data_IF_687984226333
#
_entry.id   IF_687984226333
#
_cell.length_a   1.000
_cell.length_b   1.000
_cell.length_c   1.000
_cell.angle_alpha   90.00
_cell.angle_beta   90.00
_cell.angle_gamma   90.00
#
_symmetry.space_group_name_H-M   'P 1'
#
loop_
_entity.id
_entity.type
_entity.pdbx_description
1 polymer ?
#
# COMPACT_ATOMS: atom_id res chain seq x y z
N UNK A 1 3.17 1.77 15.37
CA UNK A 1 4.51 0.85 14.85
C UNK A 1 4.20 1.14 13.86
N UNK A 2 3.66 1.22 12.59
CA UNK A 2 4.27 1.86 11.03
C UNK A 2 4.60 2.89 10.93
N UNK A 3 3.84 3.56 11.58
CA UNK A 3 4.22 5.21 11.57
C UNK A 3 5.95 5.23 12.15
N UNK A 4 6.02 4.88 12.98
CA UNK A 4 7.91 4.98 13.73
C UNK A 4 9.04 4.57 12.68
N UNK A 5 8.18 3.45 12.07
CA UNK A 5 9.00 2.20 11.31
C UNK A 5 9.73 3.24 9.94
N UNK A 6 8.48 3.95 9.61
CA UNK A 6 8.50 4.38 8.19
C UNK A 6 8.78 5.80 7.84
N UNK A 7 8.99 6.47 9.20
CA UNK A 7 9.68 8.38 9.21
C UNK A 7 10.65 8.07 10.69
N UNK A 8 11.51 8.74 9.90
CA UNK A 8 13.04 9.08 10.19
C UNK A 8 12.04 10.58 11.60
N UNK A 9 13.41 9.97 12.24
CA UNK A 9 12.87 10.77 14.11
C UNK A 9 13.06 12.13 13.78
N UNK A 10 12.49 12.96 14.61
CA UNK A 10 12.54 14.36 14.32
C UNK A 10 11.88 15.46 13.42
N UNK A 11 11.61 14.77 12.04
CA UNK A 11 11.21 15.06 10.71
C UNK A 11 9.45 15.63 11.13
N UNK A 12 9.18 16.75 10.66
CA UNK A 12 7.89 17.34 10.74
C UNK A 12 7.51 16.97 9.48
N UNK A 13 6.41 15.78 9.67
CA UNK A 13 6.03 15.47 8.42
C UNK A 13 3.78 16.00 8.98
N UNK A 14 3.59 16.85 8.67
CA UNK A 14 2.36 17.56 8.73
C UNK A 14 1.05 16.63 7.86
N UNK A 15 1.39 16.78 6.88
CA UNK A 15 0.85 15.88 5.94
C UNK A 15 0.45 14.21 6.51
N UNK A 16 1.48 13.27 6.90
CA UNK A 16 1.32 11.89 7.86
C UNK A 16 0.72 12.27 9.08
N UNK A 17 0.98 13.56 9.92
CA UNK A 17 0.14 13.32 11.24
C UNK A 17 -1.17 13.91 11.02
N UNK A 18 -1.61 14.67 9.57
CA UNK A 18 -3.13 15.03 9.37
C UNK A 18 -3.86 13.96 9.01
N UNK A 19 -3.57 13.01 8.04
CA UNK A 19 -3.72 11.39 8.01
C UNK A 19 -4.53 10.61 8.69
N UNK A 20 -3.21 10.85 9.91
CA UNK A 20 -3.49 10.15 11.07
C UNK A 20 -4.60 10.55 11.54
N UNK A 21 -5.12 12.42 12.42
CA UNK A 21 -5.81 12.93 13.07
C UNK A 21 -7.17 12.38 12.14
N UNK A 22 -7.08 12.61 10.71
CA UNK A 22 -8.49 12.17 10.25
C UNK A 22 -9.19 11.10 10.07
N UNK A 23 -7.87 9.36 10.33
CA UNK A 23 -8.41 8.00 10.21
C UNK A 23 -8.41 7.90 11.91
N UNK A 24 -8.21 8.94 12.78
CA UNK A 24 -9.14 8.60 14.04
C UNK A 24 -9.88 9.28 14.38
N UNK A 25 -10.56 10.29 14.00
CA UNK A 25 -11.64 10.94 13.99
C UNK A 25 -12.97 9.97 13.15
N UNK A 26 -12.41 9.70 11.95
CA UNK A 26 -13.41 8.39 11.14
C UNK A 26 -13.35 6.71 12.15
N UNK A 27 -12.63 6.92 12.67
CA UNK A 27 -12.40 5.62 14.06
C UNK A 27 -13.80 5.97 14.55
N UNK A 28 -14.33 7.51 14.85
CA UNK A 28 -14.74 6.99 15.88
C UNK A 28 -16.73 7.11 15.33
N UNK A 29 -16.71 7.10 13.60
CA UNK A 29 -17.84 7.85 13.03
C UNK A 29 -18.29 6.16 12.44
N UNK A 30 -17.74 5.53 13.10
CA UNK A 30 -18.42 3.72 12.96
C UNK A 30 -18.61 3.40 11.41
N UNK A 31 -17.49 3.80 10.87
CA UNK A 31 -16.96 3.05 9.50
C UNK A 31 -16.19 1.92 9.33
N UNK A 32 -16.23 1.50 8.39
CA UNK A 32 -15.92 0.00 8.21
C UNK A 32 -14.09 0.14 8.57
N UNK A 33 -13.75 -0.52 10.04
CA UNK A 33 -12.34 -0.37 10.36
C UNK A 33 -11.34 -1.01 9.31
N UNK A 34 -11.73 -2.15 8.66
CA UNK A 34 -10.98 -2.99 8.10
C UNK A 34 -9.98 -1.89 6.56
N UNK A 35 -11.74 -1.13 6.08
CA UNK A 35 -10.85 -0.48 4.86
C UNK A 35 -10.21 1.21 5.32
N UNK A 36 -10.83 1.27 6.82
CA UNK A 36 -10.20 2.78 6.76
C UNK A 36 -8.34 2.61 7.33
N UNK A 37 -8.03 1.45 7.93
CA UNK A 37 -7.02 0.47 8.31
C UNK A 37 -6.07 0.56 7.11
N UNK A 38 -6.43 -0.30 5.95
CA UNK A 38 -5.90 -0.34 4.44
C UNK A 38 -5.77 0.89 3.61
N UNK A 39 -6.64 2.02 3.92
CA UNK A 39 -6.50 3.24 3.22
C UNK A 39 -5.17 3.95 3.64
N UNK A 40 -5.42 3.89 5.37
CA UNK A 40 -4.12 4.37 6.12
C UNK A 40 -2.53 3.86 5.67
N UNK A 41 -2.66 2.77 5.07
CA UNK A 41 -1.48 1.99 4.73
C UNK A 41 -1.26 2.52 3.41
N UNK A 42 -1.97 2.18 2.82
CA UNK A 42 -2.07 2.57 1.40
C UNK A 42 -1.39 4.38 1.17
N UNK A 43 -2.01 5.07 1.66
CA UNK A 43 -1.24 6.59 2.10
C UNK A 43 -0.13 6.71 2.55
N UNK A 44 0.00 6.06 3.86
CA UNK A 44 1.53 6.13 4.20
C UNK A 44 2.52 5.60 3.43
N UNK A 45 2.31 4.68 2.77
CA UNK A 45 3.13 4.05 2.21
C UNK A 45 3.54 5.15 0.51
N UNK A 46 2.63 5.73 0.07
CA UNK A 46 2.17 6.33 -0.60
C UNK A 46 3.22 7.57 -0.09
N UNK A 47 3.10 8.01 1.17
CA UNK A 47 3.79 9.36 1.41
C UNK A 47 4.90 9.45 1.56
N UNK A 48 5.49 8.17 2.20
CA UNK A 48 6.86 7.30 2.41
C UNK A 48 7.52 7.03 1.38
N UNK A 49 7.28 7.20 -0.16
CA UNK A 49 7.31 6.63 -0.99
C UNK A 49 8.05 4.84 -1.60
N UNK A 50 6.96 4.37 -0.94
CA UNK A 50 7.00 2.89 -0.77
C UNK A 50 5.82 2.26 -1.08
N UNK A 51 4.78 2.88 -1.50
CA UNK A 51 3.33 2.28 -2.44
C UNK A 51 4.21 1.55 -3.66
N UNK A 52 3.53 -0.22 -3.35
CA UNK A 52 3.40 -0.77 -4.24
C UNK A 52 2.82 -0.29 -5.75
N UNK A 53 3.68 -0.72 -6.83
CA UNK A 53 2.59 -0.64 -7.99
C UNK A 53 2.07 -2.15 -8.41
N UNK A 54 0.35 -1.54 -8.52
CA UNK A 54 -0.46 -3.16 -8.93
C UNK A 54 -1.85 -2.70 -9.98
N UNK A 55 -1.00 -1.71 -10.75
CA UNK A 55 -1.65 -1.65 -12.05
C UNK A 55 -1.17 -2.60 -13.43
N UNK A 56 0.06 -2.08 -13.70
CA UNK A 56 0.60 -2.57 -14.96
C UNK A 56 2.32 -3.24 -14.06
N UNK A 57 2.89 -3.96 -15.37
CA UNK A 57 4.36 -4.63 -15.51
C UNK A 57 5.11 -2.70 -15.38
N UNK A 58 5.70 -3.03 -13.71
CA UNK A 58 6.67 -1.95 -13.95
C UNK A 58 8.19 -1.57 -14.68
N UNK A 59 8.09 -2.73 -15.72
CA UNK A 59 8.89 -2.43 -16.66
C UNK A 59 8.74 -2.02 -17.98
N UNK A 60 7.45 -2.18 -18.19
CA UNK A 60 7.22 -2.32 -19.93
C UNK A 60 5.83 -1.80 -19.75
N UNK A 61 4.77 -1.29 -18.56
CA UNK A 61 3.78 -1.06 -18.90
C UNK A 61 2.32 -2.11 -19.55
N UNK A 62 3.05 -3.03 -19.39
CA UNK A 62 1.97 -4.34 -19.91
C UNK A 62 1.60 -4.80 -19.05
N UNK A 63 0.06 -5.05 -19.53
CA UNK A 63 -0.76 -5.96 -18.19
C UNK A 63 -0.15 -7.02 -17.95
N UNK A 64 -0.30 -7.26 -16.57
CA UNK A 64 0.14 -8.49 -15.59
C UNK A 64 -0.73 -8.49 -13.97
N UNK A 65 -0.72 -9.78 -14.04
CA UNK A 65 -1.64 -10.56 -12.49
C UNK A 65 -0.93 -11.05 -11.47
N UNK A 66 0.44 -11.16 -11.18
CA UNK A 66 1.52 -11.33 -10.68
C UNK A 66 2.73 -10.23 -9.88
N UNK A 67 2.07 -10.05 -9.08
CA UNK A 67 3.38 -8.89 -7.94
C UNK A 67 4.21 -9.91 -7.36
N UNK A 68 5.22 -9.01 -7.39
CA UNK A 68 6.91 -9.67 -7.12
C UNK A 68 7.28 -8.67 -5.92
N UNK A 69 7.45 -9.55 -4.91
CA UNK A 69 7.42 -8.65 -3.45
C UNK A 69 9.37 -8.10 -3.80
N UNK A 70 10.08 -8.83 -4.53
CA UNK A 70 11.39 -7.96 -4.92
C UNK A 70 11.26 -6.50 -5.61
N UNK A 71 10.27 -6.81 -6.49
CA UNK A 71 9.90 -5.58 -7.26
C UNK A 71 9.18 -4.33 -6.48
N UNK A 72 8.46 -4.88 -5.82
CA UNK A 72 7.29 -4.24 -4.84
C UNK A 72 6.45 -3.71 -6.48
N UNK A 73 6.14 -4.23 -7.18
CA UNK A 73 5.30 -4.35 -8.08
C UNK A 73 4.83 -5.42 -9.02
N UNK A 74 3.44 -5.30 -9.90
CA UNK A 74 3.19 -6.12 -10.95
C UNK A 74 4.13 -6.65 -12.01
N UNK A 75 4.70 -7.44 -12.84
CA UNK A 75 5.39 -7.81 -13.69
C UNK A 75 4.45 -8.66 -14.38
N UNK A 76 4.65 -8.71 -16.05
CA UNK A 76 4.86 -9.69 -16.79
C UNK A 76 5.53 -10.57 -17.45
N UNK A 77 4.87 -11.79 -17.61
CA UNK A 77 5.40 -12.88 -17.79
C UNK A 77 7.09 -12.23 -18.52
N UNK A 78 6.80 -11.70 -19.32
CA UNK A 78 8.34 -11.35 -19.84
C UNK A 78 9.33 -10.86 -19.37
N UNK A 79 8.92 -10.35 -18.02
CA UNK A 79 9.87 -9.28 -17.66
C UNK A 79 10.27 -10.18 -16.32
N UNK A 80 9.53 -11.25 -16.00
CA UNK A 80 9.45 -11.62 -14.55
C UNK A 80 10.58 -12.94 -14.71
N UNK A 81 11.35 -13.19 -15.49
CA UNK A 81 12.83 -14.23 -15.62
C UNK A 81 13.41 -13.46 -14.40
N UNK A 82 13.89 -14.65 -13.55
CA UNK A 82 14.72 -14.63 -12.80
C UNK A 82 14.31 -13.83 -11.22
N UNK A 83 12.84 -13.61 -11.20
CA UNK A 83 12.48 -12.56 -9.96
C UNK A 83 12.05 -14.17 -9.07
N UNK A 84 11.38 -13.48 -7.80
CA UNK A 84 11.38 -13.88 -6.40
C UNK A 84 9.82 -15.27 -7.34
N UNK A 85 9.47 -15.34 -5.87
CA UNK A 85 7.97 -16.45 -6.43
C UNK A 85 7.06 -15.08 -6.09
N UNK A 86 6.07 -15.05 -7.15
CA UNK A 86 4.89 -13.90 -7.13
C UNK A 86 3.60 -14.25 -6.55
N UNK A 87 3.14 -13.61 -6.15
CA UNK A 87 1.94 -13.72 -5.45
C UNK A 87 0.36 -13.14 -6.73
N UNK A 88 -0.32 -13.66 -6.97
CA UNK A 88 -1.31 -13.62 -7.84
C UNK A 88 -2.50 -12.64 -6.91
N UNK A 89 -2.89 -11.60 -7.98
CA UNK A 89 -3.76 -10.52 -7.47
C UNK A 89 -4.90 -10.42 -8.61
N UNK A 90 -5.91 -10.53 -7.96
CA UNK A 90 -7.38 -10.08 -8.72
C UNK A 90 -7.46 -8.59 -9.16
N UNK A 91 -7.64 -8.39 -10.71
CA UNK A 91 -7.84 -7.17 -10.85
C UNK A 91 -8.96 -6.18 -10.26
N UNK A 92 -9.61 -7.07 -10.06
CA UNK A 92 -10.99 -5.72 -8.98
C UNK A 92 -10.06 -5.24 -7.62
N UNK A 93 -8.92 -6.05 -7.22
CA UNK A 93 -8.18 -5.70 -5.60
C UNK A 93 -6.87 -4.61 -6.79
N UNK A 94 -6.54 -5.25 -7.45
CA UNK A 94 -5.55 -4.09 -8.16
C UNK A 94 -6.58 -2.76 -8.43
N UNK A 95 -7.96 -2.66 -8.98
CA UNK A 95 -8.51 -1.19 -9.27
C UNK A 95 -8.78 -0.77 -7.73
N UNK A 96 -9.21 -1.53 -6.69
CA UNK A 96 -9.47 -0.45 -5.48
C UNK A 96 -7.88 0.09 -4.98
N UNK A 97 -7.22 -0.76 -4.92
CA UNK A 97 -6.21 -0.19 -5.31
C UNK A 97 -5.71 1.20 -5.47
N UNK A 98 -5.64 1.11 -6.77
CA UNK A 98 -5.65 2.62 -7.50
C UNK A 98 -6.79 3.42 -6.82
N UNK A 99 -8.04 2.86 -6.96
CA UNK A 99 -8.81 3.95 -6.14
C UNK A 99 -8.58 4.77 -4.85
N UNK A 100 -8.31 3.98 -3.92
CA UNK A 100 -7.82 4.40 -2.76
C UNK A 100 -6.82 4.97 -3.05
N UNK A 101 -5.72 5.16 -4.00
CA UNK A 101 -4.61 6.02 -3.66
C UNK A 101 -4.80 6.94 -4.09
N UNK A 102 -6.03 7.65 -4.76
CA UNK A 102 -5.88 8.68 -5.49
C UNK A 102 -7.29 9.29 -4.60
N UNK A 103 -8.36 8.50 -3.86
CA UNK A 103 -9.08 9.27 -3.06
C UNK A 103 -9.00 9.62 -1.95
N UNK A 104 -9.32 10.43 -1.30
CA UNK A 104 -9.31 11.48 -0.38
C UNK A 104 -10.07 10.50 1.06
N UNK A 105 -10.57 10.65 2.11
CA UNK A 105 -10.91 9.73 3.10
C UNK A 105 -12.45 10.32 3.86
N UNK A 106 -12.81 11.23 2.96
CA UNK A 106 -14.17 11.71 2.82
C UNK A 106 -15.01 10.61 1.72
N UNK A 107 -13.84 9.92 0.69
CA UNK A 107 -15.07 8.90 -0.30
C UNK A 107 -15.32 7.66 0.68
N UNK A 108 -14.20 7.15 1.39
CA UNK A 108 -13.97 5.91 2.21
C UNK A 108 -15.72 5.57 2.57
N UNK A 109 -16.25 6.32 3.66
CA UNK A 109 -17.45 6.28 4.55
C UNK A 109 -18.99 5.62 3.48
N UNK A 110 -18.68 6.18 1.97
CA UNK A 110 -19.71 5.61 0.93
C UNK A 110 -19.38 4.39 0.50
N UNK A 111 -18.50 3.50 0.66
CA UNK A 111 -18.10 2.35 0.27
C UNK A 111 -18.05 1.28 0.75
N UNK A 112 -19.53 0.34 -0.11
CA UNK A 112 -19.30 -1.01 0.64
C UNK A 112 -18.55 -2.11 -0.79
N UNK A 113 -17.50 -2.29 0.00
CA UNK A 113 -16.52 -3.49 -0.48
C UNK A 113 -16.81 -4.56 0.26
N UNK A 114 -16.68 -6.03 -0.91
CA UNK A 114 -16.72 -7.42 0.26
C UNK A 114 -15.64 -7.71 0.40
N UNK A 115 -15.66 -8.08 1.62
CA UNK A 115 -14.79 -8.72 2.60
C UNK A 115 -13.48 -9.21 2.09
N UNK A 116 -13.88 -10.69 0.85
CA UNK A 116 -12.76 -11.11 0.68
C UNK A 116 -11.78 -9.60 -0.39
N UNK A 117 -12.41 -9.00 -1.49
CA UNK A 117 -11.66 -8.18 -1.60
C UNK A 117 -11.17 -7.19 -0.91
N UNK A 118 -11.25 -6.52 0.02
CA UNK A 118 -10.51 -6.20 1.33
C UNK A 118 -9.35 -7.12 2.01
N UNK A 119 -9.67 -8.68 2.58
CA UNK A 119 -8.87 -9.16 2.88
C UNK A 119 -7.32 -9.30 1.70
N UNK A 120 -8.16 -9.64 0.38
CA UNK A 120 -6.80 -10.02 -0.51
C UNK A 120 -6.18 -8.48 -0.50
N UNK A 121 -6.36 -7.66 -0.81
CA UNK A 121 -5.67 -5.87 -0.20
C UNK A 121 -4.73 -5.83 0.48
N UNK A 122 -5.43 -6.49 2.01
CA UNK A 122 -5.03 -6.03 3.34
C UNK A 122 -3.54 -7.48 3.18
N UNK A 123 -3.62 -8.51 3.02
CA UNK A 123 -2.73 -9.73 2.78
C UNK A 123 -1.24 -9.41 1.45
N UNK A 124 -1.86 -8.63 0.79
CA UNK A 124 -1.28 -8.10 -0.25
C UNK A 124 -0.20 -7.09 0.39
N UNK A 125 -0.47 -5.64 1.07
CA UNK A 125 -0.15 -4.79 1.62
C UNK A 125 0.66 -5.02 2.67
N UNK A 126 0.40 -6.50 3.51
CA UNK A 126 0.76 -6.44 5.33
C UNK A 126 2.41 -7.34 4.45
N UNK A 127 2.40 -8.21 3.26
CA UNK A 127 3.12 -9.12 2.72
C UNK A 127 4.62 -7.73 2.52
N UNK A 128 4.26 -6.73 1.46
CA UNK A 128 4.88 -5.93 1.06
C UNK A 128 5.95 -5.09 2.32
N UNK A 129 4.91 -4.33 3.20
CA UNK A 129 5.18 -4.53 4.47
C UNK A 129 6.13 -5.04 5.44
N UNK A 130 6.09 -5.84 5.39
CA UNK A 130 7.34 -7.02 6.24
C UNK A 130 8.18 -7.08 5.59
N UNK A 131 8.20 -6.96 4.06
CA UNK A 131 9.57 -7.16 3.28
C UNK A 131 10.29 -5.72 3.49
N UNK A 132 9.48 -4.91 3.19
CA UNK A 132 10.41 -3.41 3.42
C UNK A 132 11.14 -3.18 4.57
N UNK A 133 10.32 -3.85 5.76
CA UNK A 133 11.08 -3.92 7.14
C UNK A 133 11.74 -4.77 7.62
N UNK A 134 11.58 -6.32 6.73
CA UNK A 134 12.53 -7.05 7.15
C UNK A 134 14.21 -6.82 6.31
N UNK A 135 14.37 -5.67 5.12
CA UNK A 135 14.99 -5.43 5.10
C UNK A 135 16.04 -4.12 5.82
N UNK A 136 17.01 -4.44 6.22
CA UNK A 136 17.77 -3.26 6.93
C UNK A 136 17.50 -2.08 6.50
N UNK A 137 16.31 -1.33 6.62
CA UNK A 137 16.40 0.12 6.17
C UNK A 137 17.55 0.87 5.86
N UNK A 138 18.25 0.86 5.11
CA UNK A 138 19.35 1.55 4.76
C UNK A 138 18.64 3.05 4.96
N UNK A 139 18.35 3.54 6.22
CA UNK A 139 18.18 4.66 6.75
C UNK A 139 19.76 5.42 7.52
N UNK A 140 20.76 5.30 6.67
CA UNK A 140 21.79 5.54 7.48
C UNK A 140 22.90 5.56 5.93
N UNK A 141 22.98 7.11 5.67
CA UNK A 141 24.39 7.60 5.08
C UNK A 141 23.98 8.56 3.80
N UNK A 142 23.32 9.29 4.45
CA UNK A 142 23.43 11.33 3.62
C UNK A 142 23.45 11.89 4.98
N UNK A 143 24.79 12.45 5.73
CA UNK A 143 25.20 12.85 6.35
C UNK A 143 27.04 12.79 6.37
#
# INVERSE_FOLDING_TARGET
ELTLILLPEREINRRIFRLFLDILYKLTEGVNHDLLIIFFKIKLLSFTGFAPRLDMCARCDRNGTLFYLSQGSIMCERCSTGLDTPVKISKTVSSLYQDLLEWDINKIHRINVNKTIIKELSDILNLHIRFLISKPLKCSSIF
#
